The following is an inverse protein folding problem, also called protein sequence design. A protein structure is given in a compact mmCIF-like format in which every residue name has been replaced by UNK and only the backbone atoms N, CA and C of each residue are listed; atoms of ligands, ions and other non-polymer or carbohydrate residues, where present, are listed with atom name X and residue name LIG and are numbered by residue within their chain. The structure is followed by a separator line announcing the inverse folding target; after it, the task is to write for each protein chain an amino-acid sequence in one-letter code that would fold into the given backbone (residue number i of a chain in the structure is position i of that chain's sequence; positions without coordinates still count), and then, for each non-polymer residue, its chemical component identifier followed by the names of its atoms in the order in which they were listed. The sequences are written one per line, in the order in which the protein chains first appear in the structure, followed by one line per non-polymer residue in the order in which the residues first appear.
data_IF_568226948023
#
_entry.id   IF_568226948023
#
_cell.length_a   1.000
_cell.length_b   1.000
_cell.length_c   1.000
_cell.angle_alpha   90.00
_cell.angle_beta   90.00
_cell.angle_gamma   90.00
#
_symmetry.space_group_name_H-M   'P 1'
#
loop_
_entity.id
_entity.type
_entity.pdbx_description
1 polymer ?
#
# COMPACT_ATOMS: atom_id res chain seq x y z
N UNK A 1 -16.81 -7.03 0.18
CA UNK A 1 -15.01 -6.75 0.83
C UNK A 1 -14.88 -5.65 1.27
N UNK A 2 -15.13 -5.32 2.12
CA UNK A 2 -15.08 -4.34 3.51
C UNK A 2 -13.83 -3.94 3.81
N UNK A 3 -12.28 -4.75 3.72
CA UNK A 3 -11.05 -4.52 3.81
C UNK A 3 -10.62 -3.40 2.94
N UNK A 4 -10.77 -3.02 2.06
CA UNK A 4 -10.48 -1.82 1.34
C UNK A 4 -11.33 -0.92 1.31
N UNK A 5 -12.16 -0.75 2.25
CA UNK A 5 -12.83 0.43 2.53
C UNK A 5 -12.98 0.99 3.89
N UNK A 6 -11.82 -0.20 4.69
CA UNK A 6 -11.93 0.77 6.39
C UNK A 6 -10.47 1.26 6.48
N UNK A 7 -10.49 2.62 6.59
CA UNK A 7 -9.10 3.27 7.34
C UNK A 7 -8.38 2.65 8.00
N UNK A 8 -8.34 1.64 8.95
CA UNK A 8 -7.66 0.69 9.67
C UNK A 8 -6.99 0.31 8.91
N UNK A 9 -7.37 -0.64 7.94
CA UNK A 9 -6.46 -1.60 7.38
C UNK A 9 -5.49 -0.91 6.05
N UNK A 10 -6.09 0.50 5.47
CA UNK A 10 -5.19 1.63 4.79
C UNK A 10 -4.03 1.84 5.89
N UNK A 11 -4.08 2.38 7.30
CA UNK A 11 -3.22 2.75 7.91
C UNK A 11 -2.00 1.69 8.29
N UNK A 12 -2.83 0.04 8.66
CA UNK A 12 -1.87 -0.88 8.44
C UNK A 12 -1.16 -0.93 7.68
N UNK A 13 -1.43 -1.06 6.10
CA UNK A 13 -0.75 -0.92 4.87
C UNK A 13 0.38 0.07 4.72
N UNK A 14 0.15 1.33 5.15
CA UNK A 14 0.99 2.73 4.99
C UNK A 14 1.74 1.95 6.46
N UNK A 15 1.88 1.78 7.55
CA UNK A 15 2.62 1.48 8.42
C UNK A 15 3.44 0.15 7.48
N UNK A 16 3.77 -0.62 7.46
CA UNK A 16 4.29 -1.72 7.00
C UNK A 16 5.17 -1.35 5.51
N UNK A 17 4.80 -0.20 4.97
CA UNK A 17 5.42 0.05 3.93
C UNK A 17 6.77 0.94 4.86
N UNK A 18 7.06 1.20 5.99
CA UNK A 18 8.07 1.53 6.62
C UNK A 18 8.85 0.35 7.11
N UNK A 19 8.57 -0.91 7.17
CA UNK A 19 9.39 -2.10 7.34
C UNK A 19 10.84 -2.09 7.26
N UNK A 20 11.79 -2.80 7.92
CA UNK A 20 12.71 -2.48 8.01
C UNK A 20 13.09 -3.64 6.61
N UNK A 21 12.21 -4.83 6.66
CA UNK A 21 12.31 -5.62 5.59
C UNK A 21 11.65 -5.76 4.14
N UNK A 22 12.87 -5.97 3.10
CA UNK A 22 12.56 -5.25 1.82
C UNK A 22 11.01 -6.38 1.35
N UNK A 23 11.02 -7.77 1.84
CA UNK A 23 9.32 -7.39 1.35
C UNK A 23 8.43 -7.83 2.24
N UNK A 24 8.56 -7.34 3.28
CA UNK A 24 7.53 -7.11 3.86
C UNK A 24 6.62 -5.97 3.02
N UNK A 25 7.80 -4.55 3.03
CA UNK A 25 7.05 -3.33 1.78
C UNK A 25 6.87 -3.81 0.82
N UNK A 26 7.20 -4.96 -0.04
CA UNK A 26 6.90 -4.85 -1.49
C UNK A 26 5.55 -5.83 -1.40
N UNK A 27 5.63 -6.58 -0.56
CA UNK A 27 3.57 -7.38 -0.13
C UNK A 27 2.91 -5.91 0.20
N UNK A 28 3.10 -5.08 1.55
CA UNK A 28 2.39 -3.71 1.49
C UNK A 28 1.97 -2.94 0.41
N UNK A 29 2.99 -2.65 -0.85
CA UNK A 29 2.90 -1.95 -1.40
C UNK A 29 1.68 -2.72 -2.41
N UNK A 30 1.82 -3.72 -2.85
CA UNK A 30 0.74 -4.50 -3.52
C UNK A 30 -0.53 -4.55 -3.15
N UNK A 31 -0.89 -4.74 -1.97
CA UNK A 31 -2.26 -4.55 -1.35
C UNK A 31 -2.54 -2.81 -1.30
N UNK A 32 -1.38 -2.18 -0.67
CA UNK A 32 -1.88 -0.70 -1.34
C UNK A 32 -2.19 -0.29 -2.27
N UNK A 33 -1.76 -0.88 -3.31
CA UNK A 33 -2.38 -0.42 -4.00
C UNK A 33 -3.49 -0.57 -4.75
N UNK A 34 -4.26 -2.02 -4.33
CA UNK A 34 -5.27 -1.92 -4.38
C UNK A 34 -6.90 -0.98 -3.98
N UNK A 35 -6.13 -0.42 -2.58
CA UNK A 35 -6.88 1.00 -1.42
C UNK A 35 -6.77 2.08 -2.59
N UNK A 36 -5.36 1.95 -3.24
CA UNK A 36 -5.84 3.51 -4.11
C UNK A 36 -6.20 3.37 -5.65
N UNK A 37 -6.24 1.81 -5.99
CA UNK A 37 -7.35 1.33 -7.57
C UNK A 37 -8.27 0.82 -7.46
N UNK A 38 -9.08 1.21 -6.28
CA UNK A 38 -10.29 0.93 -6.23
C UNK A 38 -11.23 1.80 -6.34
N UNK A 39 -11.99 1.87 -7.38
CA UNK A 39 -13.38 2.67 -8.35
C UNK A 39 -14.32 2.91 -7.35
N UNK A 40 -14.56 2.67 -6.44
CA UNK A 40 -15.55 2.66 -5.45
C UNK A 40 -15.10 3.22 -4.04
N UNK A 41 -13.98 4.27 -4.09
CA UNK A 41 -13.05 4.71 -2.68
C UNK A 41 -13.88 5.34 -2.01
N UNK A 42 -13.72 4.91 -0.69
CA UNK A 42 -14.68 5.74 0.05
C UNK A 42 -14.03 6.93 0.34
N UNK A 43 -15.12 8.16 0.66
CA UNK A 43 -14.61 9.33 1.20
C UNK A 43 -13.44 9.28 2.52
N UNK A 44 -13.28 8.62 3.30
CA UNK A 44 -12.59 8.30 4.16
C UNK A 44 -11.22 7.98 4.08
N UNK A 45 -10.94 7.02 2.91
CA UNK A 45 -9.67 6.77 2.80
C UNK A 45 -9.23 7.88 1.76
N UNK A 46 -9.81 8.85 0.93
CA UNK A 46 -9.43 9.62 0.34
C UNK A 46 -8.96 10.93 1.24
N UNK A 47 -9.67 10.85 2.37
CA UNK A 47 -9.22 11.89 3.34
C UNK A 47 -7.82 11.19 3.98
N UNK A 48 -7.91 9.94 4.36
CA UNK A 48 -6.56 9.10 5.11
C UNK A 48 -5.23 9.39 3.80
N UNK A 49 -5.45 9.36 2.61
CA UNK A 49 -4.41 9.27 1.70
C UNK A 49 -3.96 10.52 1.64
N UNK A 50 -4.77 12.13 2.00
CA UNK A 50 -4.51 13.13 1.26
C UNK A 50 -3.17 13.87 2.85
N UNK A 51 -4.19 13.10 4.16
CA UNK A 51 -3.51 13.25 5.21
C UNK A 51 -2.17 13.14 5.25
N UNK A 52 -1.97 11.58 4.75
CA UNK A 52 -0.50 11.06 4.48
C UNK A 52 0.54 11.70 3.37
N UNK A 53 -0.30 12.44 2.67
CA UNK A 53 0.42 12.29 1.18
C UNK A 53 1.95 12.47 1.44
N UNK A 54 2.24 13.61 2.37
CA UNK A 54 3.67 14.00 2.32
C UNK A 54 4.54 12.57 2.26
N UNK A 55 4.01 11.93 2.97
CA UNK A 55 5.01 10.85 3.76
C UNK A 55 4.93 9.64 2.65
N UNK A 56 3.47 9.46 2.42
CA UNK A 56 3.62 8.56 0.75
C UNK A 56 4.18 8.71 -0.36
N UNK A 57 4.17 9.71 -0.70
CA UNK A 57 5.31 10.16 -1.68
C UNK A 57 7.15 9.76 -1.07
N UNK A 58 7.00 9.74 -0.12
CA UNK A 58 8.98 9.53 0.17
C UNK A 58 8.86 8.28 0.45
N UNK A 59 8.04 7.59 1.25
CA UNK A 59 8.34 6.23 0.81
C UNK A 59 8.02 5.43 -0.20
N UNK A 60 7.02 6.06 -1.38
CA UNK A 60 6.84 5.14 -2.59
C UNK A 60 8.13 5.44 -3.75
N UNK A 61 8.56 6.66 -3.40
CA UNK A 61 10.18 7.06 -3.26
C UNK A 61 11.24 6.01 -3.44
N UNK A 62 11.28 5.99 -1.97
CA UNK A 62 12.50 5.41 -1.43
C UNK A 62 11.57 3.44 -1.70
N UNK A 63 10.65 2.81 -2.01
CA UNK A 63 10.66 1.78 -2.43
C UNK A 63 11.44 0.84 -3.13
N UNK A 64 12.29 -0.62 -2.98
CA UNK A 64 12.75 -0.81 -3.04
C UNK A 64 12.08 -1.05 -4.64
N UNK A 65 13.08 -0.59 -5.89
CA UNK A 65 13.40 -1.16 -7.44
C UNK A 65 12.54 -2.21 -7.74
N UNK A 66 11.45 -2.59 -7.58
CA UNK A 66 11.21 -4.67 -7.85
C UNK A 66 11.76 -4.45 -9.41
N UNK A 67 13.51 -4.86 -9.84
CA UNK A 67 13.84 -4.94 -10.92
C UNK A 67 13.66 -7.09 -11.07
N UNK A 68 12.17 -7.19 -11.55
CA UNK A 68 12.14 -8.16 -11.48
C UNK A 68 10.37 -8.23 -10.84
N UNK A 69 9.52 -7.75 -11.40
CA UNK A 69 7.89 -7.39 -11.14
C UNK A 69 7.94 -8.70 -12.45
N UNK A 70 7.58 -9.67 -11.18
CA UNK A 70 6.75 -11.08 -11.65
C UNK A 70 6.53 -12.50 -10.75
N UNK A 71 7.79 -12.12 -9.79
CA UNK A 71 7.83 -13.37 -9.11
C UNK A 71 7.50 -12.82 -7.40
N UNK A 72 6.01 -12.49 -7.62
CA UNK A 72 5.20 -13.58 -6.18
C UNK A 72 4.72 -14.28 -6.83
N UNK A 73 5.69 -15.51 -6.97
CA UNK A 73 5.18 -17.16 -7.27
C UNK A 73 4.43 -17.14 -7.10
N UNK A 74 3.15 -17.50 -7.76
CA UNK A 74 1.78 -18.09 -7.65
C UNK A 74 2.32 -19.14 -6.55
N UNK A 75 1.90 -18.81 -5.28
CA UNK A 75 1.47 -19.65 -4.18
C UNK A 75 0.45 -20.69 -4.24
N UNK A 76 0.65 -22.05 -5.37
CA UNK A 76 -0.12 -22.97 -5.59
C UNK A 76 -0.52 -23.37 -4.50
#
# INVERSE_FOLDING_TARGET
MHYITEVRFLNIMITLLKDSSKNIRICAFHVFKVFVANPNKHRSIIEALIENRRELLKLLQNLPTSKGEDELDEER
#
